data_IF_495471378270
#
_entry.id   IF_495471378270
#
_cell.length_a   1.000
_cell.length_b   1.000
_cell.length_c   1.000
_cell.angle_alpha   90.00
_cell.angle_beta   90.00
_cell.angle_gamma   90.00
#
_symmetry.space_group_name_H-M   'P 1'
#
loop_
_entity.id
_entity.type
_entity.pdbx_description
1 polymer ?
#
# COMPACT_ATOMS: atom_id res chain seq x y z
N UNK A 1 14.41 -16.58 6.72
CA UNK A 1 14.19 -15.43 7.75
C UNK A 1 12.98 -14.40 6.59
N UNK A 2 11.62 -14.73 6.45
CA UNK A 2 10.90 -14.05 5.86
C UNK A 2 10.18 -13.19 5.92
N UNK A 3 9.78 -12.70 7.52
CA UNK A 3 8.89 -11.70 8.08
C UNK A 3 9.87 -10.74 9.14
N UNK A 4 9.65 -9.67 8.76
CA UNK A 4 10.38 -8.96 10.34
C UNK A 4 9.25 -8.67 11.85
N UNK A 5 8.51 -9.90 11.77
CA UNK A 5 7.60 -9.95 12.81
C UNK A 5 7.74 -10.65 13.75
N UNK A 6 7.67 -10.67 15.09
CA UNK A 6 7.95 -11.54 16.36
C UNK A 6 6.95 -12.54 16.31
N UNK A 7 7.68 -13.77 17.07
CA UNK A 7 6.80 -14.94 16.63
C UNK A 7 5.32 -14.72 17.55
N UNK A 8 5.16 -13.66 18.19
CA UNK A 8 4.20 -13.12 19.21
C UNK A 8 3.13 -12.71 17.61
N UNK A 9 3.51 -11.31 17.22
CA UNK A 9 2.97 -11.13 16.08
C UNK A 9 2.75 -11.66 15.45
N UNK A 10 3.33 -13.25 14.49
CA UNK A 10 2.72 -14.04 13.58
C UNK A 10 1.71 -14.68 14.42
N UNK A 11 1.61 -15.50 15.86
CA UNK A 11 0.69 -15.84 16.29
C UNK A 11 -0.70 -14.71 16.17
N UNK A 12 -0.87 -13.73 16.88
CA UNK A 12 -1.69 -12.88 16.58
C UNK A 12 -2.21 -12.24 14.80
N UNK A 13 -1.47 -12.29 13.97
CA UNK A 13 -1.71 -12.27 12.59
C UNK A 13 -2.50 -13.79 12.45
N UNK A 14 -1.75 -14.90 13.15
CA UNK A 14 -2.75 -16.12 12.38
C UNK A 14 -4.16 -16.41 12.96
N UNK A 15 -4.15 -16.14 14.23
CA UNK A 15 -5.39 -15.79 15.22
C UNK A 15 -6.45 -15.04 14.19
N UNK A 16 -6.21 -13.46 13.92
CA UNK A 16 -6.71 -12.59 13.12
C UNK A 16 -6.93 -13.46 11.64
N UNK A 17 -6.42 -13.97 10.78
CA UNK A 17 -6.56 -14.65 9.58
C UNK A 17 -7.69 -15.83 10.05
N UNK A 18 -7.57 -16.24 10.64
CA UNK A 18 -8.66 -17.72 11.35
C UNK A 18 -9.96 -16.74 11.62
N UNK A 19 -10.43 -15.97 12.47
CA UNK A 19 -11.13 -15.14 12.72
C UNK A 19 -11.94 -14.59 11.42
N UNK A 20 -10.81 -14.72 10.31
CA UNK A 20 -11.70 -14.49 8.97
C UNK A 20 -12.29 -15.58 7.98
N UNK A 21 -11.38 -16.60 8.18
CA UNK A 21 -12.04 -17.75 7.44
C UNK A 21 -13.37 -18.50 7.66
N UNK A 22 -14.36 -19.04 7.14
CA UNK A 22 -15.65 -19.19 7.95
C UNK A 22 -14.75 -20.63 8.54
N UNK A 23 -15.70 -21.07 9.47
CA UNK A 23 -15.63 -22.12 10.61
C UNK A 23 -15.22 -22.98 10.32
N UNK A 24 -15.50 -23.71 8.97
CA UNK A 24 -15.22 -24.90 8.42
C UNK A 24 -13.67 -25.09 7.83
N UNK A 25 -12.73 -23.65 7.57
CA UNK A 25 -11.48 -23.89 7.39
C UNK A 25 -10.47 -23.61 8.65
N UNK A 26 -11.14 -23.99 10.22
CA UNK A 26 -10.27 -23.34 11.26
C UNK A 26 -9.06 -24.47 11.71
N UNK A 27 -8.94 -25.61 10.75
CA UNK A 27 -7.87 -25.99 11.30
C UNK A 27 -6.49 -25.73 10.37
N UNK A 28 -5.24 -26.01 11.35
CA UNK A 28 -4.06 -25.16 10.97
C UNK A 28 -3.15 -25.47 9.81
N UNK A 29 -3.37 -26.61 9.40
CA UNK A 29 -3.19 -27.16 7.73
C UNK A 29 -4.16 -26.38 7.01
N UNK A 30 -5.22 -26.26 7.08
CA UNK A 30 -6.05 -25.68 5.73
C UNK A 30 -6.19 -24.23 6.18
N UNK A 31 -6.03 -23.48 7.15
CA UNK A 31 -5.69 -22.34 7.24
C UNK A 31 -4.43 -21.58 6.38
N UNK A 32 -3.29 -22.30 6.25
CA UNK A 32 -1.87 -22.16 5.94
C UNK A 32 -2.44 -21.97 4.21
N UNK A 33 -3.03 -22.82 3.66
CA UNK A 33 -3.50 -23.17 2.16
C UNK A 33 -5.23 -22.44 2.14
N UNK A 34 -5.50 -22.06 3.04
CA UNK A 34 -6.75 -21.06 2.61
C UNK A 34 -6.39 -19.73 2.49
N UNK A 35 -7.54 -18.76 1.67
CA UNK A 35 -6.88 -17.41 1.59
C UNK A 35 -8.30 -16.67 1.65
N UNK A 36 -8.10 -15.65 2.18
CA UNK A 36 -9.53 -15.02 2.74
C UNK A 36 -9.76 -14.23 1.53
N UNK A 37 -10.79 -13.65 0.96
CA UNK A 37 -11.61 -12.83 0.31
C UNK A 37 -10.81 -11.48 0.92
N UNK A 38 -10.80 -10.50 -0.46
CA UNK A 38 -10.47 -8.63 -0.18
C UNK A 38 -11.57 -8.66 0.59
N UNK A 39 -12.86 -8.84 0.22
CA UNK A 39 -13.53 -8.09 1.23
C UNK A 39 -13.69 -8.05 3.08
N UNK A 40 -13.23 -9.45 3.08
CA UNK A 40 -12.87 -9.79 4.65
C UNK A 40 -11.49 -9.04 5.08
N UNK A 41 -10.51 -9.11 4.45
CA UNK A 41 -9.62 -8.06 4.47
C UNK A 41 -9.75 -6.80 4.96
N UNK A 42 -10.54 -5.83 4.28
CA UNK A 42 -10.75 -4.72 4.05
C UNK A 42 -12.29 -4.10 5.09
N UNK A 43 -12.61 -5.22 5.78
CA UNK A 43 -13.38 -5.30 6.91
C UNK A 43 -12.55 -4.75 8.25
N UNK A 44 -11.23 -5.37 8.50
CA UNK A 44 -10.33 -5.05 9.24
C UNK A 44 -10.13 -3.66 9.36
N UNK A 45 -10.34 -3.02 11.08
CA UNK A 45 -10.25 -1.44 11.31
C UNK A 45 -9.33 -1.27 11.00
N UNK A 46 -8.03 -2.08 10.82
CA UNK A 46 -6.77 -1.21 10.17
C UNK A 46 -6.70 -0.82 8.93
N UNK A 47 -7.42 -1.49 7.99
CA UNK A 47 -7.43 -1.64 6.63
C UNK A 47 -8.46 -0.54 6.31
N UNK A 48 -9.77 -0.66 6.87
CA UNK A 48 -10.77 0.08 6.64
C UNK A 48 -10.46 1.99 6.68
N UNK A 49 -9.68 2.04 7.70
CA UNK A 49 -9.11 3.31 7.83
C UNK A 49 -9.23 3.88 6.59
N UNK A 50 -7.51 2.98 5.98
CA UNK A 50 -6.78 3.43 4.87
C UNK A 50 -7.78 3.55 3.68
N UNK A 51 -7.39 4.70 2.91
CA UNK A 51 -8.03 5.09 1.55
C UNK A 51 -7.59 4.02 0.56
N UNK A 52 -6.25 3.49 0.64
CA UNK A 52 -5.31 3.04 -0.12
C UNK A 52 -5.61 1.38 0.12
N UNK A 53 -6.56 0.91 0.93
CA UNK A 53 -6.15 -0.62 1.03
C UNK A 53 -7.10 -1.22 0.16
N UNK A 54 -7.86 -0.99 -0.91
CA UNK A 54 -7.92 -2.20 -2.07
C UNK A 54 -6.52 -2.11 -3.04
N UNK A 55 -5.94 -1.10 -3.00
CA UNK A 55 -4.43 -1.19 -3.88
C UNK A 55 -3.44 -1.80 -2.89
N UNK A 56 -3.73 -1.68 -1.58
CA UNK A 56 -2.60 -2.09 -0.79
C UNK A 56 -3.09 -4.02 -0.96
N UNK A 57 -4.32 -4.65 -0.80
CA UNK A 57 -4.71 -5.53 -1.03
C UNK A 57 -4.15 -6.43 -2.66
N UNK A 58 -4.30 -5.69 -3.50
CA UNK A 58 -4.14 -6.20 -4.89
C UNK A 58 -2.41 -5.93 -4.69
N UNK A 59 -1.51 -5.38 -4.33
CA UNK A 59 -0.17 -5.29 -4.35
C UNK A 59 0.41 -6.58 -3.45
N UNK A 60 -0.33 -6.61 -2.60
CA UNK A 60 0.15 -8.12 -1.45
C UNK A 60 -0.63 -9.14 -1.97
N UNK A 61 -1.71 -9.15 -2.57
CA UNK A 61 -1.74 -10.42 -3.02
C UNK A 61 -1.34 -11.03 -4.47
N UNK A 62 -0.81 -12.23 -4.20
CA UNK A 62 -0.07 -13.04 -4.76
C UNK A 62 -1.10 -14.19 -5.53
N UNK A 63 -2.66 -13.96 -5.65
CA UNK A 63 -3.18 -14.89 -6.31
C UNK A 63 -3.02 -14.12 -8.09
N UNK A 64 -3.26 -15.52 -9.10
CA UNK A 64 -3.25 -14.56 -9.86
C UNK A 64 -4.87 -13.85 -10.03
N UNK A 65 -6.17 -13.82 -9.53
CA UNK A 65 -7.11 -12.97 -9.63
C UNK A 65 -6.56 -11.97 -8.50
N UNK A 66 -5.80 -11.65 -7.79
CA UNK A 66 -5.58 -10.95 -7.53
C UNK A 66 -6.52 -10.11 -6.40
N UNK A 67 -7.68 -11.09 -5.88
CA UNK A 67 -8.63 -11.16 -4.95
C UNK A 67 -8.74 -11.70 -3.61
N UNK A 68 -7.87 -12.41 -3.58
CA UNK A 68 -7.66 -13.00 -2.13
C UNK A 68 -6.27 -12.88 -2.01
N UNK A 69 -6.16 -12.49 -0.38
CA UNK A 69 -4.74 -12.98 0.61
C UNK A 69 -4.39 -14.58 1.02
N UNK A 70 -3.37 -15.12 0.90
CA UNK A 70 -2.96 -16.39 1.17
C UNK A 70 -2.12 -15.69 2.77
N UNK A 71 -2.10 -16.47 4.15
CA UNK A 71 -1.53 -16.26 5.19
C UNK A 71 -0.22 -15.61 4.93
N UNK A 72 0.56 -15.93 4.37
CA UNK A 72 1.86 -15.19 3.89
C UNK A 72 1.70 -14.00 3.45
N UNK A 73 0.94 -13.50 2.41
CA UNK A 73 0.42 -12.45 1.49
C UNK A 73 0.35 -11.85 3.32
N UNK A 74 -0.72 -11.69 4.01
CA UNK A 74 -1.49 -10.97 5.28
C UNK A 74 0.01 -11.18 6.02
N UNK A 75 0.83 -11.85 6.38
CA UNK A 75 1.99 -11.70 6.89
C UNK A 75 2.95 -10.36 6.38
N UNK A 76 3.11 -10.76 4.98
CA UNK A 76 3.77 -9.59 4.57
C UNK A 76 3.01 -7.96 4.66
N UNK A 77 1.89 -7.59 4.38
CA UNK A 77 1.36 -6.64 5.00
C UNK A 77 1.07 -6.00 5.92
N UNK A 78 1.48 -7.08 7.10
CA UNK A 78 1.42 -6.50 8.55
C UNK A 78 2.79 -6.76 8.45
N UNK A 79 3.99 -7.33 8.04
CA UNK A 79 5.12 -6.84 8.03
C UNK A 79 5.85 -5.91 7.70
N UNK A 80 5.51 -5.16 6.45
CA UNK A 80 5.44 -4.03 6.02
C UNK A 80 4.98 -2.70 7.13
N UNK A 81 3.79 -3.26 7.33
CA UNK A 81 3.40 -1.78 7.88
C UNK A 81 4.29 -1.92 9.61
N UNK A 82 4.19 -2.58 9.69
CA UNK A 82 5.23 -2.99 11.19
C UNK A 82 6.22 -1.83 11.41
N UNK A 83 6.93 -1.29 12.76
CA UNK A 83 7.58 -0.51 12.85
C UNK A 83 8.67 -0.89 12.65
N UNK A 84 9.12 -2.29 12.94
CA UNK A 84 10.45 -3.15 12.67
C UNK A 84 10.92 -2.76 11.19
N UNK A 85 9.90 -2.39 10.03
CA UNK A 85 10.23 -2.92 9.01
C UNK A 85 10.84 -1.28 8.54
N UNK A 86 12.26 -1.55 7.54
CA UNK A 86 13.24 -0.21 7.29
C UNK A 86 12.34 0.82 6.58
N UNK A 87 12.68 1.70 6.02
CA UNK A 87 12.22 2.84 5.22
C UNK A 87 11.89 2.60 3.92
N UNK A 88 13.73 1.71 3.28
CA UNK A 88 13.84 1.04 2.30
C UNK A 88 12.33 0.33 1.56
N UNK A 89 12.21 -0.50 2.65
CA UNK A 89 10.70 -1.32 2.09
C UNK A 89 9.58 -0.86 1.77
N UNK A 90 9.47 0.31 3.54
CA UNK A 90 7.96 1.35 3.03
C UNK A 90 8.01 2.09 1.81
N UNK A 91 9.12 2.12 1.24
CA UNK A 91 9.00 3.15 -0.11
C UNK A 91 8.80 2.47 -1.31
N UNK A 92 9.24 1.35 -1.25
CA UNK A 92 9.65 0.04 -2.15
C UNK A 92 7.86 -0.12 -2.42
N UNK A 93 7.12 -0.61 -1.01
CA UNK A 93 5.97 -1.29 -1.13
C UNK A 93 4.77 0.01 -1.69
N UNK A 94 4.77 1.65 -1.08
CA UNK A 94 4.49 2.17 -1.22
C UNK A 94 4.65 2.74 -2.72
N UNK A 95 5.46 2.94 -3.42
CA UNK A 95 5.60 2.69 -4.60
C UNK A 95 5.33 2.14 -5.70
N UNK A 96 4.94 0.63 -5.02
CA UNK A 96 3.96 -0.47 -5.84
C UNK A 96 2.46 -0.25 -5.66
N UNK A 97 1.84 0.23 -4.30
CA UNK A 97 0.55 0.81 -4.29
C UNK A 97 0.49 1.80 -4.88
N UNK A 98 0.92 2.90 -5.47
CA UNK A 98 0.94 4.33 -6.25
C UNK A 98 0.74 4.28 -7.90
N UNK A 99 1.36 2.91 -8.17
CA UNK A 99 2.11 2.60 -9.75
C UNK A 99 0.54 1.99 -9.83
N UNK A 100 -0.61 2.53 -10.12
CA UNK A 100 -1.48 1.81 -10.32
C UNK A 100 -1.82 0.97 -11.63
N UNK A 101 -0.82 1.10 -12.74
CA UNK A 101 -0.63 0.02 -14.03
C UNK A 101 0.28 -0.89 -13.86
N UNK A 102 0.71 -0.70 -12.92
CA UNK A 102 2.00 -1.86 -12.46
C UNK A 102 3.00 -1.48 -13.03
N UNK A 103 3.25 -0.84 -14.11
CA UNK A 103 4.46 -0.25 -14.80
C UNK A 103 5.47 0.12 -14.25
N UNK A 104 6.05 -0.05 -13.03
CA UNK A 104 7.07 0.07 -12.56
C UNK A 104 7.76 1.78 -12.65
N UNK A 105 6.77 2.62 -13.16
CA UNK A 105 6.99 3.95 -13.23
C UNK A 105 5.77 4.86 -12.52
N UNK A 106 5.71 6.02 -12.10
CA UNK A 106 4.58 6.65 -11.57
C UNK A 106 4.18 7.71 -12.65
N UNK A 107 3.48 7.45 -13.53
CA UNK A 107 2.73 8.70 -14.57
C UNK A 107 2.05 9.58 -13.97
N UNK A 108 1.75 10.69 -14.68
CA UNK A 108 0.98 11.81 -14.16
C UNK A 108 -0.60 11.36 -13.76
N UNK A 109 -1.22 10.44 -14.60
CA UNK A 109 -2.35 9.85 -13.70
C UNK A 109 -2.23 9.18 -12.67
N UNK A 110 -1.23 8.83 -12.32
CA UNK A 110 -1.07 7.57 -11.34
C UNK A 110 -0.85 8.79 -10.12
N UNK A 111 -0.03 9.50 -10.03
CA UNK A 111 0.46 10.62 -9.25
C UNK A 111 -1.01 11.55 -8.97
N UNK A 112 -2.08 11.37 -10.00
CA UNK A 112 -3.14 12.26 -9.65
C UNK A 112 -4.42 11.42 -9.07
N UNK A 113 -4.29 10.08 -9.37
CA UNK A 113 -4.93 9.36 -8.68
C UNK A 113 -4.84 9.33 -7.23
N UNK A 114 -3.74 9.55 -7.13
CA UNK A 114 -3.20 9.14 -5.67
C UNK A 114 -3.42 10.42 -4.78
N UNK A 115 -3.02 11.66 -5.45
CA UNK A 115 -3.61 12.87 -4.85
C UNK A 115 -5.09 12.83 -4.79
N UNK A 116 -5.82 12.67 -5.78
CA UNK A 116 -7.43 12.35 -5.25
C UNK A 116 -7.82 11.47 -4.05
N UNK A 117 -7.24 10.36 -4.16
CA UNK A 117 -7.25 9.08 -2.76
C UNK A 117 -7.22 10.19 -1.40
N UNK A 118 -5.19 11.00 -1.46
CA UNK A 118 -5.27 11.53 -0.48
C UNK A 118 -6.57 12.44 0.04
N UNK A 119 -6.68 13.18 -0.77
CA UNK A 119 -7.67 14.26 -0.54
C UNK A 119 -9.43 14.04 -0.04
N UNK A 120 -9.26 13.02 -0.65
CA UNK A 120 -10.27 12.31 -0.31
C UNK A 120 -11.63 12.78 -0.84
N UNK A 121 -12.88 11.91 -1.19
CA UNK A 121 -14.50 12.40 -1.61
C UNK A 121 -14.51 13.59 0.03
N UNK A 122 -14.05 14.72 0.16
CA UNK A 122 -14.13 15.72 0.67
C UNK A 122 -14.65 16.45 -0.34
N UNK A 123 -15.88 17.44 -0.41
CA UNK A 123 -16.25 18.41 -1.91
C UNK A 123 -15.30 19.68 -1.23
N UNK A 124 -14.59 19.75 0.20
CA UNK A 124 -14.06 21.12 0.52
C UNK A 124 -12.56 20.97 0.86
N UNK A 125 -11.47 19.66 0.23
CA UNK A 125 -10.81 19.66 0.15
C UNK A 125 -10.43 18.60 -1.48
N UNK A 126 -11.24 18.66 -2.57
CA UNK A 126 -10.72 18.07 -3.65
C UNK A 126 -10.03 19.78 -4.35
N UNK A 127 -9.10 19.34 -5.18
CA UNK A 127 -8.24 20.33 -5.41
C UNK A 127 -8.94 20.44 -6.78
N UNK A 128 -8.65 21.32 -7.34
CA UNK A 128 -8.87 21.69 -8.38
C UNK A 128 -8.35 20.81 -10.01
N UNK A 129 -8.60 20.76 -11.18
CA UNK A 129 -8.18 20.27 -11.95
C UNK A 129 -6.49 20.63 -12.13
N UNK A 130 -6.59 22.16 -12.23
CA UNK A 130 -5.43 23.26 -12.25
C UNK A 130 -4.48 22.73 -11.22
N UNK A 131 -4.89 22.93 -9.92
CA UNK A 131 -4.14 22.62 -8.67
C UNK A 131 -3.35 21.39 -8.98
N UNK A 132 -4.16 20.60 -8.77
CA UNK A 132 -3.45 19.02 -9.24
C UNK A 132 -2.66 18.75 -10.12
N UNK A 133 -2.84 19.75 -11.36
CA UNK A 133 -1.98 19.63 -12.22
C UNK A 133 -0.67 20.36 -11.99
N UNK A 134 -0.79 21.54 -11.07
CA UNK A 134 0.40 22.24 -10.84
C UNK A 134 1.05 21.32 -9.85
N UNK A 135 0.46 20.59 -8.87
CA UNK A 135 0.96 19.85 -7.93
C UNK A 135 2.33 19.08 -8.26
N UNK A 136 1.43 18.15 -9.35
CA UNK A 136 2.14 17.18 -10.19
C UNK A 136 3.00 17.49 -11.14
N UNK A 137 3.45 18.97 -11.66
CA UNK A 137 4.18 19.64 -12.08
C UNK A 137 5.16 19.96 -11.39
N UNK A 138 5.14 20.15 -10.40
CA UNK A 138 6.00 20.78 -9.48
C UNK A 138 6.75 19.47 -9.02
N UNK A 139 5.48 18.18 -8.40
CA UNK A 139 6.59 16.88 -8.18
C UNK A 139 7.23 16.63 -9.05
N UNK A 140 7.02 16.67 -10.44
CA UNK A 140 7.98 16.00 -11.65
C UNK A 140 8.84 17.19 -11.72
N UNK A 141 9.07 18.30 -11.69
CA UNK A 141 10.08 19.00 -11.68
C UNK A 141 11.16 19.12 -10.83
N UNK A 142 10.78 18.53 -9.57
CA UNK A 142 11.84 18.48 -8.19
C UNK A 142 12.23 17.15 -8.46
N UNK A 143 11.41 15.75 -9.01
CA UNK A 143 11.37 14.34 -8.89
C UNK A 143 12.25 13.38 -9.98
N UNK A 144 11.65 14.37 -11.09
CA UNK A 144 11.83 13.61 -12.65
C UNK A 144 13.82 14.28 -12.84
N UNK A 145 14.50 13.56 -12.86
CA UNK A 145 15.99 13.72 -12.93
C UNK A 145 16.08 13.59 -14.35
N UNK A 146 15.52 12.61 -15.22
CA UNK A 146 15.71 12.40 -16.18
C UNK A 146 14.90 12.92 -17.27
N UNK A 147 13.83 13.80 -16.90
CA UNK A 147 13.09 14.41 -17.71
C UNK A 147 12.46 13.53 -18.17
N UNK A 148 11.96 11.85 -18.23
CA UNK A 148 11.46 11.51 -19.22
C UNK A 148 10.01 11.45 -18.70
N UNK A 149 9.16 12.59 -17.71
CA UNK A 149 7.82 13.01 -17.59
C UNK A 149 6.89 11.92 -16.62
N UNK A 150 8.05 10.48 -16.16
CA UNK A 150 7.53 9.60 -15.13
C UNK A 150 8.62 9.82 -14.02
N UNK A 151 7.92 9.18 -12.88
CA UNK A 151 8.85 8.87 -11.56
C UNK A 151 9.42 7.72 -11.66
N UNK A 152 10.41 7.20 -11.49
CA UNK A 152 11.07 5.78 -11.50
C UNK A 152 11.17 5.65 -9.66
N UNK A 153 11.19 3.95 -9.23
CA UNK A 153 11.70 4.25 -7.58
C UNK A 153 12.48 4.67 -7.07
N UNK A 154 13.91 5.01 -8.03
CA UNK A 154 15.09 5.49 -7.24
C UNK A 154 14.66 6.82 -7.10
N UNK A 155 14.03 7.87 -8.09
CA UNK A 155 13.43 9.13 -7.65
C UNK A 155 12.58 9.40 -6.46
N UNK A 156 11.93 8.37 -6.93
CA UNK A 156 10.33 8.16 -5.94
C UNK A 156 10.94 8.40 -3.98
N UNK A 157 12.13 7.25 -3.92
CA UNK A 157 13.12 6.88 -2.98
C UNK A 157 13.84 8.47 -2.85
N UNK A 158 14.53 9.32 -3.67
CA UNK A 158 15.19 10.24 -3.85
C UNK A 158 14.29 11.77 -2.88
N UNK A 159 12.58 11.46 -3.67
CA UNK A 159 11.96 12.59 -2.76
C UNK A 159 11.20 12.36 -2.01
N UNK A 160 10.72 11.57 -1.53
CA UNK A 160 10.60 10.60 -0.14
C UNK A 160 11.69 10.90 0.81
N UNK A 161 13.20 10.85 0.69
CA UNK A 161 14.25 11.54 1.43
C UNK A 161 14.41 12.74 1.98
N UNK A 162 14.38 13.82 0.28
CA UNK A 162 14.26 14.86 0.54
C UNK A 162 13.11 15.72 0.84
N UNK A 163 11.98 15.67 0.84
CA UNK A 163 11.13 16.29 1.25
C UNK A 163 9.95 15.74 2.20
N UNK A 164 10.27 16.40 3.57
CA UNK A 164 9.92 15.61 4.93
C UNK A 164 8.24 15.97 4.57
N UNK A 165 8.07 17.03 4.10
CA UNK A 165 6.42 17.46 3.82
C UNK A 165 5.93 16.51 3.03
N UNK A 166 6.78 16.17 2.35
CA UNK A 166 6.08 15.04 1.06
C UNK A 166 6.20 13.31 2.07
N UNK A 167 7.22 13.45 2.42
CA UNK A 167 7.19 12.16 3.31
C UNK A 167 6.01 12.41 4.62
N UNK A 168 5.86 13.08 5.03
CA UNK A 168 4.44 13.32 6.09
C UNK A 168 3.12 13.39 5.62
N UNK A 169 3.08 13.66 4.01
CA UNK A 169 1.72 13.64 3.62
C UNK A 169 1.40 12.21 3.19
N UNK A 170 2.86 11.38 2.93
CA UNK A 170 2.71 10.19 2.69
C UNK A 170 2.73 9.16 3.68
N UNK A 171 2.86 9.53 4.92
CA UNK A 171 2.58 8.44 5.87
C UNK A 171 1.10 7.69 5.70
N UNK A 172 1.15 6.53 5.12
CA UNK A 172 0.59 5.42 5.21
C UNK A 172 0.20 5.50 6.83
N UNK A 173 -0.55 6.27 7.40
CA UNK A 173 -0.93 5.80 9.29
C UNK A 173 -1.93 5.10 8.96
N UNK A 174 -1.75 3.87 9.55
CA UNK A 174 -2.76 2.53 9.95
C UNK A 174 -2.79 3.48 11.28
#
# INVERSE_FOLDING_TARGET
DLTFLTKQEILLAHRRFCELLPQEHRSVEESLQARVSLEQILSLPELKANPFKERICRVFSTSPTRDSLSFEDFLDLLSVFSDTATPDIKSHYAFRIFDFDDDGTLNREDLSQLVNCLTGEGEDTRLSASEMKQLIDNILEESDIDRDGTINLSEFQHVISRSPDFASSFKIVL
#
